data_IF_999996539129
#
_entry.id   IF_999996539129
#
_cell.length_a   1.000
_cell.length_b   1.000
_cell.length_c   1.000
_cell.angle_alpha   90.00
_cell.angle_beta   90.00
_cell.angle_gamma   90.00
#
_symmetry.space_group_name_H-M   'P 1'
#
loop_
_entity.id
_entity.type
_entity.pdbx_description
1 polymer ?
#
# COMPACT_ATOMS: atom_id res chain seq x y z
N UNK A 1 -20.66 -29.80 10.05
CA UNK A 1 -19.89 -28.89 9.67
C UNK A 1 -20.75 -27.48 9.63
N UNK A 2 -20.44 -26.73 10.60
CA UNK A 2 -21.15 -25.25 10.72
C UNK A 2 -21.14 -25.09 9.53
N UNK A 3 -21.56 -24.33 8.34
CA UNK A 3 -21.42 -23.24 7.61
C UNK A 3 -19.88 -22.14 7.82
N UNK A 4 -19.10 -21.98 7.02
CA UNK A 4 -18.45 -20.64 7.23
C UNK A 4 -19.09 -19.49 7.39
N UNK A 5 -20.21 -18.93 6.68
CA UNK A 5 -21.33 -18.21 6.99
C UNK A 5 -21.67 -18.11 8.09
N UNK A 6 -22.08 -18.57 8.79
CA UNK A 6 -22.61 -19.07 10.28
C UNK A 6 -21.36 -18.73 11.37
N UNK A 7 -20.43 -18.58 10.74
CA UNK A 7 -19.14 -18.83 12.05
C UNK A 7 -18.97 -17.62 11.85
N UNK A 8 -18.88 -16.73 11.12
CA UNK A 8 -18.89 -15.11 10.60
C UNK A 8 -19.88 -14.53 11.10
N UNK A 9 -20.70 -15.24 10.86
CA UNK A 9 -22.29 -14.18 11.49
C UNK A 9 -22.05 -13.95 13.13
N UNK A 10 -21.73 -15.26 13.72
CA UNK A 10 -21.33 -14.91 15.21
C UNK A 10 -20.01 -14.20 15.84
N UNK A 11 -19.12 -13.99 14.58
CA UNK A 11 -18.38 -12.62 14.99
C UNK A 11 -19.13 -11.43 14.93
N UNK A 12 -20.09 -10.66 14.30
CA UNK A 12 -20.85 -9.91 14.37
C UNK A 12 -21.58 -9.72 16.16
N UNK A 13 -22.12 -10.65 16.76
CA UNK A 13 -22.50 -11.12 18.15
C UNK A 13 -21.50 -10.14 18.75
N UNK A 14 -21.75 -9.37 19.99
CA UNK A 14 -20.98 -8.67 20.48
C UNK A 14 -20.16 -9.15 21.87
N UNK A 15 -19.61 -10.75 21.78
CA UNK A 15 -19.08 -11.60 22.44
C UNK A 15 -17.68 -11.75 22.54
N UNK A 16 -16.96 -10.78 22.85
CA UNK A 16 -15.27 -11.37 22.49
C UNK A 16 -14.72 -12.66 22.87
N UNK A 17 -15.47 -13.65 23.50
CA UNK A 17 -15.37 -15.16 23.58
C UNK A 17 -15.19 -15.65 22.10
N UNK A 18 -16.13 -15.51 21.69
CA UNK A 18 -16.38 -15.95 20.11
C UNK A 18 -15.14 -15.36 19.12
N UNK A 19 -14.97 -14.53 19.43
CA UNK A 19 -13.71 -13.69 18.31
C UNK A 19 -12.34 -14.75 18.79
N UNK A 20 -12.21 -14.80 19.80
CA UNK A 20 -10.71 -15.78 19.75
C UNK A 20 -11.58 -17.11 19.95
N UNK A 21 -12.60 -17.65 20.29
CA UNK A 21 -12.32 -19.13 19.49
C UNK A 21 -12.09 -19.57 17.60
N UNK A 22 -12.99 -18.53 17.62
CA UNK A 22 -12.80 -18.48 16.17
C UNK A 22 -11.63 -17.59 15.52
N UNK A 23 -10.86 -17.63 16.01
CA UNK A 23 -9.15 -17.58 16.13
C UNK A 23 -8.54 -18.53 15.99
N UNK A 24 -9.16 -19.37 16.80
CA UNK A 24 -8.52 -20.81 17.12
C UNK A 24 -8.91 -21.82 16.11
N UNK A 25 -9.68 -21.64 15.79
CA UNK A 25 -10.73 -22.76 14.39
C UNK A 25 -10.53 -22.07 13.41
N UNK A 26 -9.98 -21.06 12.98
CA UNK A 26 -9.62 -20.62 11.49
C UNK A 26 -7.96 -20.93 11.55
N UNK A 27 -7.04 -20.77 12.56
CA UNK A 27 -5.47 -20.82 13.02
C UNK A 27 -5.40 -22.73 12.59
N UNK A 28 -6.52 -23.53 13.38
CA UNK A 28 -6.39 -25.07 13.63
C UNK A 28 -6.70 -25.11 12.28
N UNK A 29 -7.64 -25.04 11.15
CA UNK A 29 -8.02 -25.08 10.10
C UNK A 29 -6.81 -24.74 9.46
N UNK A 30 -6.96 -24.08 9.20
CA UNK A 30 -5.86 -23.28 8.58
C UNK A 30 -4.24 -24.31 8.86
N UNK A 31 -3.82 -24.83 9.87
CA UNK A 31 -2.91 -25.51 10.13
C UNK A 31 -3.16 -26.99 9.41
N UNK A 32 -4.31 -27.68 9.70
CA UNK A 32 -4.55 -29.28 10.06
C UNK A 32 -4.93 -29.42 8.14
N UNK A 33 -5.90 -28.57 7.64
CA UNK A 33 -6.68 -28.70 6.69
C UNK A 33 -5.73 -27.98 4.95
N UNK A 34 -5.08 -27.26 5.33
CA UNK A 34 -4.16 -26.10 4.37
C UNK A 34 -5.36 -25.61 3.65
N UNK A 35 -6.66 -25.77 4.30
CA UNK A 35 -7.94 -25.32 3.52
C UNK A 35 -7.67 -23.86 3.62
N UNK A 36 -6.86 -23.30 2.20
CA UNK A 36 -6.78 -22.17 1.72
C UNK A 36 -8.65 -21.38 1.45
N UNK A 37 -9.44 -21.90 1.59
CA UNK A 37 -11.32 -21.61 1.46
C UNK A 37 -11.42 -21.39 2.10
N UNK A 38 -11.60 -21.42 3.95
CA UNK A 38 -11.88 -20.96 4.82
C UNK A 38 -11.00 -19.15 4.94
N UNK A 39 -9.82 -18.63 4.34
CA UNK A 39 -9.40 -17.78 4.61
C UNK A 39 -9.72 -17.01 3.47
N UNK A 40 -10.04 -17.69 2.30
CA UNK A 40 -10.83 -16.63 1.07
C UNK A 40 -12.04 -16.11 1.24
N UNK A 41 -12.96 -16.93 2.01
CA UNK A 41 -14.26 -16.45 2.38
C UNK A 41 -14.20 -15.67 3.66
N UNK A 42 -13.10 -15.80 4.51
CA UNK A 42 -13.10 -14.62 5.59
C UNK A 42 -12.43 -13.46 4.88
N UNK A 43 -11.49 -13.11 4.00
CA UNK A 43 -11.31 -11.99 3.14
C UNK A 43 -12.46 -11.25 2.38
N UNK A 44 -12.93 -12.51 1.58
CA UNK A 44 -14.51 -11.85 0.88
C UNK A 44 -15.44 -11.45 2.11
N UNK A 45 -15.65 -12.09 3.08
CA UNK A 45 -16.79 -11.41 4.15
C UNK A 45 -16.30 -9.91 4.44
N UNK A 46 -14.89 -9.91 4.42
CA UNK A 46 -14.32 -8.86 5.26
C UNK A 46 -15.07 -7.42 4.19
N UNK A 47 -14.69 -7.74 2.45
CA UNK A 47 -14.53 -6.89 1.36
C UNK A 47 -16.04 -6.78 1.05
N UNK A 48 -16.90 -7.41 1.68
CA UNK A 48 -18.53 -7.24 2.31
C UNK A 48 -19.06 -6.23 3.57
N UNK A 49 -18.76 -7.17 4.32
CA UNK A 49 -19.02 -6.31 5.61
C UNK A 49 -18.23 -5.51 6.30
N UNK A 50 -16.96 -5.15 5.92
CA UNK A 50 -15.98 -4.49 6.67
C UNK A 50 -15.91 -4.48 7.88
N UNK A 51 -16.33 -5.47 8.93
CA UNK A 51 -16.00 -5.52 10.08
C UNK A 51 -14.37 -6.02 10.91
N UNK A 52 -14.76 -5.37 11.28
CA UNK A 52 -13.20 -4.75 12.64
C UNK A 52 -12.82 -6.16 12.93
N UNK A 53 -14.05 -7.10 13.92
CA UNK A 53 -13.44 -7.87 14.05
C UNK A 53 -12.93 -9.38 13.13
N UNK A 54 -13.55 -9.27 12.00
CA UNK A 54 -13.20 -10.10 11.21
C UNK A 54 -11.40 -9.42 10.53
N UNK A 55 -11.31 -8.23 10.56
CA UNK A 55 -10.00 -7.78 10.44
C UNK A 55 -8.85 -8.57 11.81
N UNK A 56 -9.24 -8.21 12.88
CA UNK A 56 -8.55 -8.95 13.74
C UNK A 56 -8.02 -10.30 14.10
N UNK A 57 -9.29 -10.98 13.26
CA UNK A 57 -9.26 -12.84 13.08
C UNK A 57 -7.95 -12.90 11.84
N UNK A 58 -8.08 -11.66 10.92
CA UNK A 58 -6.90 -11.81 10.17
C UNK A 58 -5.84 -11.22 10.11
N UNK A 59 -6.07 -10.12 11.15
CA UNK A 59 -4.10 -10.02 11.55
C UNK A 59 -3.87 -10.81 12.59
N UNK A 60 -4.45 -11.87 13.13
CA UNK A 60 -3.96 -12.70 13.98
C UNK A 60 -3.89 -14.17 13.59
N UNK A 61 -3.81 -14.30 12.36
CA UNK A 61 -3.26 -15.43 11.39
C UNK A 61 -1.67 -16.05 11.68
N UNK A 62 -1.40 -17.39 11.51
CA UNK A 62 -0.05 -17.97 11.52
C UNK A 62 0.69 -17.35 10.45
N UNK A 63 2.17 -17.11 10.79
CA UNK A 63 2.86 -16.81 10.00
C UNK A 63 3.20 -17.73 8.49
N UNK A 64 2.96 -18.92 8.53
CA UNK A 64 2.31 -20.11 7.66
C UNK A 64 1.51 -19.42 6.49
N UNK A 65 0.58 -19.02 6.99
CA UNK A 65 -0.66 -19.00 5.99
C UNK A 65 -0.51 -17.55 5.35
N UNK A 66 0.56 -16.19 5.96
CA UNK A 66 0.62 -15.09 5.22
C UNK A 66 0.78 -15.04 4.08
N UNK A 67 1.62 -16.15 3.28
CA UNK A 67 1.35 -16.23 1.71
C UNK A 67 0.52 -16.19 1.11
N UNK A 68 -0.99 -17.28 1.68
CA UNK A 68 -1.81 -17.40 0.91
C UNK A 68 -2.89 -16.21 1.41
N UNK A 69 -2.81 -15.71 1.88
CA UNK A 69 -3.48 -14.24 2.42
C UNK A 69 -3.04 -13.07 1.05
N UNK A 70 -1.77 -12.44 0.99
CA UNK A 70 -1.22 -12.13 0.15
C UNK A 70 -1.69 -12.84 -1.26
N UNK A 71 -1.44 -13.66 -1.79
CA UNK A 71 -1.98 -14.31 -2.79
C UNK A 71 -3.68 -14.14 -2.80
N UNK A 72 -4.16 -13.82 -1.80
CA UNK A 72 -5.73 -13.55 -2.16
C UNK A 72 -5.82 -12.28 -2.53
N UNK A 73 -5.17 -11.25 -1.48
CA UNK A 73 -5.39 -9.99 -1.71
C UNK A 73 -4.87 -9.55 -3.25
N UNK A 74 -3.69 -10.13 -3.71
CA UNK A 74 -3.27 -10.05 -4.77
C UNK A 74 -4.41 -10.10 -6.06
N UNK A 75 -5.13 -10.98 -6.04
CA UNK A 75 -5.65 -11.59 -6.64
C UNK A 75 -7.41 -10.20 -6.72
N UNK A 76 -7.84 -10.25 -5.59
CA UNK A 76 -8.57 -9.20 -5.32
C UNK A 76 -7.94 -7.51 -6.14
N UNK A 77 -6.56 -7.57 -5.26
CA UNK A 77 -6.27 -6.06 -6.53
C UNK A 77 -6.53 -5.88 -7.84
N UNK A 78 -6.38 -7.32 -8.59
CA UNK A 78 -6.56 -7.53 -10.18
C UNK A 78 -8.28 -6.77 -10.18
N UNK A 79 -9.37 -7.16 -9.48
CA UNK A 79 -10.78 -7.76 -9.78
C UNK A 79 -11.14 -6.32 -9.30
N UNK A 80 -12.90 -6.24 -9.27
CA UNK A 80 -13.68 -5.12 -9.06
C UNK A 80 -13.75 -4.66 -7.33
N UNK A 81 -13.02 -5.40 -6.38
CA UNK A 81 -12.83 -5.13 -4.72
C UNK A 81 -11.35 -4.54 -4.80
N UNK A 82 -10.83 -4.19 -5.92
CA UNK A 82 -9.74 -3.43 -5.34
C UNK A 82 -9.81 -1.89 -4.46
N UNK A 83 -10.73 -1.16 -4.44
CA UNK A 83 -10.57 -0.46 -3.32
C UNK A 83 -10.89 -0.92 -1.83
N UNK A 84 -11.75 -2.01 -2.22
CA UNK A 84 -11.60 -2.55 -0.53
C UNK A 84 -10.76 -3.08 -0.41
N UNK A 85 -10.26 -3.53 -1.59
CA UNK A 85 -8.76 -4.67 -0.77
C UNK A 85 -7.83 -3.59 -0.47
N UNK A 86 -7.55 -2.60 -0.95
CA UNK A 86 -6.30 -1.37 -0.45
C UNK A 86 -6.98 -1.28 0.91
N UNK A 87 -7.98 -1.04 1.28
CA UNK A 87 -8.46 -0.27 2.72
C UNK A 87 -8.00 -1.61 3.28
N UNK A 88 -8.79 -2.97 3.29
CA UNK A 88 -7.81 -4.21 3.79
C UNK A 88 -6.57 -4.10 4.35
N UNK A 89 -5.85 -3.51 2.92
CA UNK A 89 -3.78 -3.96 3.05
C UNK A 89 -3.89 -2.42 3.99
N UNK A 90 -4.12 -1.35 4.11
CA UNK A 90 -3.94 -0.19 4.39
C UNK A 90 -4.34 -1.26 6.09
N UNK A 91 -5.22 -0.95 6.01
CA UNK A 91 -5.72 -1.48 8.02
C UNK A 91 -4.85 -2.62 8.27
N UNK A 92 -4.60 -3.45 7.49
CA UNK A 92 -3.58 -4.43 8.48
C UNK A 92 -2.15 -3.93 8.38
N UNK A 93 -1.98 -3.25 7.29
CA UNK A 93 -0.20 -2.60 7.34
C UNK A 93 -0.08 -1.60 9.09
N UNK A 94 -1.46 -1.06 8.98
CA UNK A 94 -1.65 -0.16 10.16
C UNK A 94 -1.36 -1.19 11.55
N UNK A 95 -1.98 -2.44 11.59
CA UNK A 95 -2.16 -2.79 12.58
C UNK A 95 -0.51 -3.46 12.82
N UNK A 96 -0.06 -3.90 12.15
CA UNK A 96 1.67 -4.19 12.08
C UNK A 96 1.34 -5.90 12.28
N UNK A 97 0.68 -6.63 11.89
CA UNK A 97 1.30 -8.02 12.69
C UNK A 97 2.25 -8.66 12.01
N UNK A 98 2.80 -9.40 13.08
CA UNK A 98 4.28 -10.20 12.87
C UNK A 98 4.73 -10.94 11.60
N UNK A 99 3.84 -11.36 11.15
CA UNK A 99 4.34 -11.84 9.42
C UNK A 99 3.79 -11.18 8.67
N UNK A 100 3.59 -8.99 8.94
CA UNK A 100 3.70 -8.45 7.22
C UNK A 100 5.05 -8.54 6.50
N UNK A 101 5.97 -8.33 7.62
CA UNK A 101 7.33 -8.67 6.78
C UNK A 101 8.03 -9.34 5.88
N UNK A 102 6.81 -10.56 5.45
CA UNK A 102 7.00 -11.37 4.05
C UNK A 102 6.53 -10.50 2.95
N UNK A 103 5.50 -9.28 3.22
CA UNK A 103 4.94 -8.39 2.12
C UNK A 103 6.17 -7.87 0.96
N UNK A 104 7.87 -7.74 1.28
CA UNK A 104 8.24 -7.32 0.37
C UNK A 104 9.00 -8.37 -0.32
N UNK A 105 8.77 -9.00 -0.43
CA UNK A 105 9.19 -10.67 -0.46
C UNK A 105 8.36 -11.19 -2.05
N UNK A 106 6.94 -10.59 -1.81
CA UNK A 106 5.64 -10.95 -2.38
C UNK A 106 5.29 -9.99 -3.28
N UNK A 107 4.85 -10.50 -5.02
CA UNK A 107 4.78 -9.88 -5.82
C UNK A 107 3.36 -8.90 -5.63
N UNK A 108 2.41 -9.07 -4.74
CA UNK A 108 1.52 -8.21 -4.48
C UNK A 108 2.20 -6.30 -3.74
N UNK A 109 3.45 -6.65 -3.44
CA UNK A 109 4.16 -4.62 -3.23
C UNK A 109 4.71 -4.40 -4.30
N UNK A 110 5.00 -4.79 -5.90
CA UNK A 110 4.74 -4.36 -6.92
C UNK A 110 3.80 -3.96 -7.31
N UNK A 111 2.94 -4.90 -6.91
CA UNK A 111 1.08 -4.55 -7.63
C UNK A 111 0.74 -3.06 -7.31
N UNK A 112 1.12 -3.13 -5.79
CA UNK A 112 0.55 -1.64 -5.13
C UNK A 112 1.43 -0.54 -5.57
N UNK A 113 2.81 -0.66 -5.70
CA UNK A 113 3.52 0.21 -6.71
C UNK A 113 3.23 0.64 -7.98
N UNK A 114 2.50 -0.63 -8.74
CA UNK A 114 1.88 0.03 -10.16
C UNK A 114 0.29 0.47 -10.14
N UNK A 115 -0.01 0.23 -9.37
CA UNK A 115 -1.33 1.18 -9.27
C UNK A 115 -1.06 2.76 -8.32
N UNK A 116 0.17 2.93 -7.50
CA UNK A 116 0.64 4.54 -7.74
C UNK A 116 0.99 4.89 -9.05
N UNK A 117 1.43 4.18 -9.51
CA UNK A 117 1.72 4.59 -11.18
C UNK A 117 1.07 4.93 -11.94
N UNK A 118 0.04 3.91 -11.86
CA UNK A 118 -1.01 4.04 -13.42
C UNK A 118 -2.72 3.87 -13.14
N UNK A 119 -3.15 3.73 -12.00
CA UNK A 119 -4.27 3.43 -11.26
C UNK A 119 -5.20 4.50 -11.88
N UNK A 120 -6.48 4.38 -12.56
CA UNK A 120 -7.61 5.63 -13.01
C UNK A 120 -8.27 5.99 -11.82
N UNK A 121 -8.11 6.04 -10.83
CA UNK A 121 -8.53 6.44 -9.87
C UNK A 121 -7.98 7.27 -9.08
N UNK A 122 -8.09 8.70 -8.70
CA UNK A 122 -7.10 9.39 -7.66
C UNK A 122 -7.25 8.73 -6.43
N UNK A 123 -8.51 8.20 -6.07
CA UNK A 123 -8.39 6.94 -4.92
C UNK A 123 -7.42 5.86 -4.27
N UNK A 124 -7.30 5.35 -5.51
CA UNK A 124 -7.06 4.04 -5.39
C UNK A 124 -5.42 4.34 -5.06
N UNK A 125 -4.75 5.53 -5.74
CA UNK A 125 -3.39 6.14 -5.83
C UNK A 125 -3.04 6.71 -4.65
N UNK A 126 -3.84 7.48 -3.83
CA UNK A 126 -3.80 8.11 -2.48
C UNK A 126 -3.63 6.20 -1.70
N UNK A 127 -4.54 5.94 -1.66
CA UNK A 127 -5.12 4.88 -0.72
C UNK A 127 -3.32 4.09 -0.76
N UNK A 128 -2.77 3.45 -1.72
CA UNK A 128 -1.48 2.99 -2.26
C UNK A 128 -0.38 3.25 -2.02
N UNK A 129 -0.50 4.69 -2.10
CA UNK A 129 0.83 5.84 -1.52
C UNK A 129 1.26 5.69 -0.40
N UNK A 130 -0.19 5.78 0.84
CA UNK A 130 -0.57 5.57 1.63
C UNK A 130 0.44 4.30 2.39
N UNK A 131 0.18 3.23 1.81
CA UNK A 131 0.56 1.87 2.36
C UNK A 131 2.04 1.52 2.37
N UNK A 132 2.23 2.23 0.80
CA UNK A 132 3.98 2.22 0.35
C UNK A 132 4.71 3.11 1.72
N UNK A 133 4.13 4.52 1.91
CA UNK A 133 5.04 5.52 2.93
C UNK A 133 5.09 4.79 4.30
N UNK A 134 4.06 4.06 4.40
CA UNK A 134 3.97 3.31 6.02
C UNK A 134 5.02 2.31 5.97
N UNK A 135 4.95 1.22 4.82
CA UNK A 135 5.93 0.20 4.88
C UNK A 135 7.52 0.41 4.54
N UNK A 136 7.74 1.76 4.21
CA UNK A 136 9.03 1.95 3.94
C UNK A 136 9.71 2.35 5.17
N UNK A 137 9.05 3.15 6.17
CA UNK A 137 9.91 3.26 7.73
C UNK A 137 10.18 1.64 8.26
N UNK A 138 8.89 1.04 8.23
CA UNK A 138 8.75 -0.27 9.07
C UNK A 138 9.81 -1.36 9.08
N UNK A 139 10.06 -0.97 7.19
CA UNK A 139 10.86 -2.18 6.43
C UNK A 139 12.02 -1.81 5.63
N UNK A 140 12.95 -0.53 6.06
CA UNK A 140 13.70 -0.39 5.28
C UNK A 140 14.75 -0.84 4.41
N UNK A 141 15.32 -1.92 5.20
CA UNK A 141 16.18 -2.60 4.59
C UNK A 141 15.59 -3.57 3.12
N UNK A 142 14.79 -4.07 3.70
CA UNK A 142 13.86 -5.10 3.21
C UNK A 142 12.99 -4.37 1.63
N UNK A 143 12.64 -3.23 2.13
CA UNK A 143 11.71 -2.40 0.91
C UNK A 143 12.82 -1.86 -0.32
N UNK A 144 13.81 -1.46 0.53
CA UNK A 144 15.12 -0.97 -0.21
C UNK A 144 15.59 -1.80 -1.47
N UNK A 145 16.02 -2.74 -0.70
CA UNK A 145 16.29 -3.76 -1.78
C UNK A 145 15.44 -4.82 -2.74
N UNK A 146 14.08 -5.16 -2.81
CA UNK A 146 12.88 -5.74 -3.43
C UNK A 146 11.97 -4.46 -3.94
N UNK A 147 11.88 -3.24 -3.72
CA UNK A 147 11.15 -2.63 -4.07
C UNK A 147 11.46 -0.97 -4.45
N UNK A 148 12.38 -0.16 -4.76
CA UNK A 148 13.21 1.00 -4.50
C UNK A 148 12.96 1.32 -5.58
N UNK A 149 14.06 0.53 -6.88
CA UNK A 149 13.18 1.13 -8.32
C UNK A 149 12.00 1.42 -8.56
N UNK A 150 10.95 0.35 -7.96
CA UNK A 150 9.70 0.88 -8.67
C UNK A 150 9.17 1.91 -7.96
N UNK A 151 9.46 2.02 -6.85
CA UNK A 151 8.95 3.39 -5.83
C UNK A 151 9.90 4.87 -6.16
N UNK A 152 10.58 4.82 -6.87
CA UNK A 152 11.33 5.77 -7.76
C UNK A 152 10.84 6.05 -8.94
N UNK A 153 10.06 5.13 -9.90
CA UNK A 153 9.31 4.90 -10.64
C UNK A 153 7.84 5.39 -10.39
N UNK A 154 7.34 4.84 -9.67
CA UNK A 154 5.96 5.46 -8.75
C UNK A 154 5.96 7.04 -8.16
N UNK A 155 7.18 7.21 -7.93
CA UNK A 155 7.18 8.68 -7.82
C UNK A 155 7.48 9.27 -8.88
N UNK A 156 7.99 9.51 -10.00
CA UNK A 156 7.94 10.42 -10.93
C UNK A 156 6.30 10.37 -11.47
N UNK A 157 5.72 8.86 -11.62
CA UNK A 157 4.47 8.80 -12.22
C UNK A 157 3.65 9.64 -11.11
N UNK A 158 3.50 9.66 -10.44
CA UNK A 158 2.91 10.89 -9.40
C UNK A 158 2.97 11.92 -9.19
N UNK A 159 4.44 12.58 -9.81
CA UNK A 159 4.93 13.97 -10.05
C UNK A 159 4.35 14.45 -11.60
N UNK A 160 4.60 13.43 -12.44
CA UNK A 160 3.98 13.95 -13.90
C UNK A 160 2.23 14.25 -14.23
N UNK A 161 1.59 13.28 -12.83
CA UNK A 161 -0.36 12.93 -13.00
C UNK A 161 -0.17 14.45 -12.23
N UNK A 162 0.29 14.91 -11.33
CA UNK A 162 0.21 16.26 -10.38
C UNK A 162 0.54 17.41 -10.99
N UNK A 163 1.60 17.35 -12.48
CA UNK A 163 2.15 18.06 -13.30
C UNK A 163 0.70 18.03 -14.27
N UNK A 164 0.42 17.42 -14.86
CA UNK A 164 -0.37 17.51 -15.97
C UNK A 164 -2.01 17.87 -15.58
N UNK A 165 -2.28 17.81 -14.17
CA UNK A 165 -3.53 17.86 -13.99
C UNK A 165 -4.90 17.68 -15.02
N UNK A 166 -4.63 16.42 -15.16
CA UNK A 166 -5.87 16.06 -15.90
C UNK A 166 -7.53 16.48 -15.58
N UNK A 167 -8.02 16.64 -16.52
CA UNK A 167 -9.41 17.91 -16.22
C UNK A 167 -10.61 16.63 -15.45
N UNK A 168 -10.17 15.26 -15.67
CA UNK A 168 -11.17 14.44 -14.80
C UNK A 168 -11.09 14.50 -13.33
N UNK A 169 -9.85 14.71 -12.92
CA UNK A 169 -9.33 14.88 -11.19
C UNK A 169 -10.09 16.26 -10.44
N UNK A 170 -10.88 15.96 -9.73
CA UNK A 170 -11.19 17.12 -8.83
C UNK A 170 -10.26 17.74 -7.83
N UNK A 171 -10.47 18.93 -8.17
CA UNK A 171 -9.69 19.75 -7.36
C UNK A 171 -8.97 18.95 -5.59
N UNK A 172 -9.99 18.96 -5.21
CA UNK A 172 -9.58 17.67 -3.92
C UNK A 172 -9.02 16.51 -3.94
N UNK A 173 -9.03 16.32 -4.92
CA UNK A 173 -8.57 14.58 -4.98
C UNK A 173 -6.80 15.18 -5.57
N UNK A 174 -6.91 16.40 -5.89
CA UNK A 174 -5.41 16.67 -6.82
C UNK A 174 -4.80 17.32 -5.83
N UNK A 175 -4.81 17.94 -4.99
CA UNK A 175 -4.52 18.22 -3.19
C UNK A 175 -4.35 17.01 -2.54
N UNK A 176 -4.79 15.99 -2.17
CA UNK A 176 -4.18 14.89 -1.77
C UNK A 176 -3.42 14.18 -2.54
N UNK A 177 -3.15 14.37 -4.12
CA UNK A 177 -2.54 13.68 -4.45
C UNK A 177 -0.95 14.26 -4.64
N UNK A 178 -0.89 15.36 -4.58
CA UNK A 178 0.23 16.23 -4.35
C UNK A 178 0.81 16.30 -2.96
N UNK A 179 -0.09 15.88 -1.86
CA UNK A 179 0.01 15.52 -0.21
C UNK A 179 1.01 14.35 -0.41
N UNK A 180 0.13 13.32 -0.84
CA UNK A 180 0.80 11.96 -1.29
C UNK A 180 2.26 12.05 -2.07
N UNK A 181 2.51 12.76 -2.97
CA UNK A 181 3.94 13.12 -3.83
C UNK A 181 4.60 13.55 -2.73
N UNK A 182 4.38 14.74 -1.74
CA UNK A 182 5.40 15.26 -0.83
C UNK A 182 5.82 14.20 0.35
N UNK A 183 4.94 13.38 0.52
CA UNK A 183 5.37 12.65 1.67
C UNK A 183 6.22 11.41 0.64
N UNK A 184 5.89 10.90 -0.32
CA UNK A 184 6.30 9.95 -1.20
C UNK A 184 8.31 10.31 -0.69
N UNK A 185 8.25 12.02 -1.50
CA UNK A 185 9.43 12.73 -1.59
C UNK A 185 10.19 12.61 -0.45
N UNK A 186 9.54 13.04 0.56
CA UNK A 186 10.22 13.09 2.28
C UNK A 186 10.58 11.43 2.89
N UNK A 187 9.86 10.80 2.70
CA UNK A 187 10.30 8.82 2.68
C UNK A 187 11.22 9.00 1.88
N UNK A 188 11.37 8.86 0.86
CA UNK A 188 12.46 8.40 -0.32
C UNK A 188 14.02 9.26 0.02
N UNK A 189 13.72 10.20 0.43
CA UNK A 189 14.77 11.52 0.77
C UNK A 189 15.09 11.49 1.86
N UNK A 190 14.27 10.62 2.83
CA UNK A 190 14.91 10.57 3.99
C UNK A 190 15.74 9.40 4.46
N UNK A 191 14.97 8.10 4.02
CA UNK A 191 15.63 6.72 3.83
C UNK A 191 16.68 6.13 2.93
N UNK A 192 16.33 6.96 2.01
CA UNK A 192 17.50 6.63 0.40
C UNK A 192 17.67 7.93 -0.42
N UNK A 193 18.75 9.30 0.50
CA UNK A 193 19.09 10.08 -0.08
C UNK A 193 19.78 9.86 -1.23
N UNK A 194 20.71 9.26 -0.91
CA UNK A 194 21.68 8.49 -2.28
C UNK A 194 21.21 8.41 -3.61
N UNK A 195 20.50 7.23 -3.36
CA UNK A 195 19.62 6.59 -4.42
C UNK A 195 18.50 7.22 -4.67
N UNK A 196 17.45 8.31 -3.96
CA UNK A 196 16.93 8.94 -4.65
C UNK A 196 17.32 10.36 -5.39
N UNK A 197 18.55 10.45 -4.93
CA UNK A 197 19.36 11.85 -5.73
C UNK A 197 19.60 11.19 -6.90
N UNK A 198 20.32 10.30 -7.13
CA UNK A 198 20.92 9.69 -7.58
C UNK A 198 20.02 9.08 -8.83
N UNK A 199 18.93 8.53 -9.10
CA UNK A 199 17.51 8.78 -9.85
C UNK A 199 16.97 9.86 -10.18
N UNK A 200 16.84 11.15 -9.27
CA UNK A 200 16.49 12.39 -10.05
C UNK A 200 17.27 12.85 -11.19
N UNK A 201 18.42 12.69 -10.75
CA UNK A 201 19.61 13.52 -11.48
C UNK A 201 19.70 12.87 -12.54
N UNK A 202 19.40 10.86 -13.11
CA UNK A 202 19.56 11.01 -14.12
C UNK A 202 17.76 11.05 -14.96
N UNK A 203 16.97 10.84 -14.36
CA UNK A 203 15.84 10.74 -14.74
C UNK A 203 14.88 11.81 -15.21
N UNK A 204 15.58 13.21 -14.43
CA UNK A 204 15.39 14.53 -14.55
C UNK A 204 16.50 15.67 -14.90
N UNK A 205 17.95 15.39 -14.80
CA UNK A 205 18.92 15.72 -15.50
C UNK A 205 19.30 15.81 -16.81
N UNK A 206 18.85 14.97 -17.48
CA UNK A 206 19.08 14.45 -19.00
C UNK A 206 18.22 14.87 -19.49
N UNK A 207 18.82 16.04 -20.01
CA UNK A 207 18.78 17.22 -20.96
C UNK A 207 17.44 17.52 -21.79
N UNK A 208 16.91 16.57 -22.79
CA UNK A 208 15.96 16.15 -23.66
C UNK A 208 14.82 16.88 -23.88
N UNK A 209 13.90 17.09 -22.40
CA UNK A 209 12.33 17.32 -22.39
C UNK A 209 12.22 18.25 -21.40
N UNK A 210 12.84 19.41 -21.89
CA UNK A 210 13.06 20.76 -20.88
C UNK A 210 12.13 21.80 -20.02
N UNK A 211 10.99 21.31 -20.23
CA UNK A 211 9.57 22.37 -19.88
C UNK A 211 8.47 21.93 -19.30
N UNK A 212 8.34 20.24 -19.28
CA UNK A 212 7.41 19.84 -18.34
C UNK A 212 8.17 19.63 -17.06
N UNK A 213 9.14 18.97 -16.86
CA UNK A 213 9.71 18.07 -15.18
C UNK A 213 10.37 19.55 -14.65
N UNK A 214 10.55 20.73 -15.09
CA UNK A 214 10.98 21.56 -14.37
C UNK A 214 10.05 22.29 -13.51
N UNK A 215 8.86 22.32 -13.95
CA UNK A 215 7.98 22.95 -13.50
C UNK A 215 7.54 21.66 -11.67
N UNK A 216 7.65 20.80 -12.22
CA UNK A 216 7.91 19.46 -11.33
C UNK A 216 8.67 19.69 -9.96
N UNK A 217 10.00 20.27 -10.38
CA UNK A 217 11.26 20.25 -9.62
C UNK A 217 10.82 21.46 -8.50
N UNK A 218 10.40 22.45 -9.54
CA UNK A 218 10.51 24.18 -8.80
C UNK A 218 8.85 24.03 -8.08
N UNK A 219 8.22 23.54 -8.44
CA UNK A 219 6.81 23.19 -7.39
C UNK A 219 6.49 22.51 -6.14
N UNK A 220 7.32 21.72 -6.55
CA UNK A 220 7.32 20.32 -5.58
C UNK A 220 8.42 20.46 -4.63
N UNK A 221 9.85 20.85 -5.14
CA UNK A 221 10.84 20.80 -3.86
C UNK A 221 11.10 22.01 -3.32
N UNK A 222 10.81 22.87 -4.28
CA UNK A 222 11.16 24.54 -3.45
C UNK A 222 10.11 24.80 -1.97
N UNK A 223 9.23 24.39 -2.86
CA UNK A 223 8.16 24.73 -1.50
C UNK A 223 8.19 24.03 0.15
N UNK A 224 8.84 23.02 -0.43
CA UNK A 224 9.25 22.13 0.73
C UNK A 224 10.83 22.23 1.64
N UNK A 225 11.39 23.58 0.93
CA UNK A 225 12.84 23.73 1.62
C UNK A 225 12.87 25.55 1.20
N UNK A 226 11.98 26.71 1.63
CA UNK A 226 12.12 27.92 1.65
C UNK A 226 13.84 27.71 1.94
N UNK A 227 14.38 28.16 1.16
CA UNK A 227 15.84 29.30 1.00
C UNK A 227 16.54 29.02 2.15
N UNK A 228 17.73 28.27 2.33
CA UNK A 228 19.02 27.66 3.10
C UNK A 228 19.83 26.85 2.28
N UNK A 229 20.26 27.47 1.36
CA UNK A 229 21.60 27.84 0.33
C UNK A 229 21.61 28.25 -0.63
N UNK A 230 21.27 29.72 -1.00
CA UNK A 230 22.24 30.68 -2.02
C UNK A 230 23.36 30.57 -1.67
N UNK A 231 24.39 29.34 -1.90
CA UNK A 231 25.63 28.94 -1.63
C UNK A 231 26.27 28.01 -2.19
N UNK A 232 27.22 27.36 -2.97
CA UNK A 232 28.38 26.52 -3.25
C UNK A 232 27.52 25.48 -4.08
N UNK A 233 27.86 25.71 -5.45
CA UNK A 233 28.19 24.10 -6.48
C UNK A 233 27.03 23.18 -6.38
#
# INVERSE_FOLDING_TARGET
MALPSEMFASLESCDGRSVEEIKQLVNESLANNKDTSILSTLVDYYLTSRSQRCLDVLVAIRETSAKDLFDKLHECLKGKTRQCTLTLIANIVHRQPPWLHHITSHKILSHILMVVKSAPEPVHIMQASMIIFSLMPMLPVQFGTSALADAFEAFSALAALCTRRPSHIHESHLKYLKLSLQFLFQYLYGMYPCNFLAYLRGYYGSQDHSRERLTVYTMTIRVSFPDHQNNVL
#
